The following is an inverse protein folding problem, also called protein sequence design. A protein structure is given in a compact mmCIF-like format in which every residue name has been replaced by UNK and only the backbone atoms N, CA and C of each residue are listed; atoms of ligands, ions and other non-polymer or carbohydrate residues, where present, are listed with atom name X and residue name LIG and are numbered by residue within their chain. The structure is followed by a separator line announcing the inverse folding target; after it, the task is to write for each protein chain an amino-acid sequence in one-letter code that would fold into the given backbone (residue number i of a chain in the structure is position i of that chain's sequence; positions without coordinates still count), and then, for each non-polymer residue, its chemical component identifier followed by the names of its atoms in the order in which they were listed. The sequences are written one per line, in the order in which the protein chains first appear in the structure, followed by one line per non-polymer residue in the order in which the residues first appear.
data_IF_334008970352
#
_entry.id   IF_334008970352
#
_cell.length_a   1.000
_cell.length_b   1.000
_cell.length_c   1.000
_cell.angle_alpha   90.00
_cell.angle_beta   90.00
_cell.angle_gamma   90.00
#
_symmetry.space_group_name_H-M   'P 1'
#
loop_
_entity.id
_entity.type
_entity.pdbx_description
1 polymer ?
#
# COMPACT_ATOMS: atom_id res chain seq x y z
N UNK A 1 3.29 22.89 11.98
CA UNK A 1 2.94 22.26 10.77
C UNK A 1 1.87 21.35 11.26
N UNK A 2 0.93 22.01 10.42
CA UNK A 2 -0.18 20.82 9.89
C UNK A 2 0.19 19.36 9.60
N UNK A 3 -0.32 18.29 9.72
CA UNK A 3 -0.11 16.90 9.55
C UNK A 3 -0.04 16.71 8.07
N UNK A 4 -0.76 17.54 6.96
CA UNK A 4 -0.40 17.10 5.75
C UNK A 4 0.89 17.93 5.53
N UNK A 5 1.18 19.08 5.60
CA UNK A 5 2.55 19.95 6.12
C UNK A 5 3.88 18.98 5.97
N UNK A 6 3.79 18.35 7.32
CA UNK A 6 4.63 17.64 7.38
C UNK A 6 5.16 16.16 7.15
N UNK A 7 3.81 15.86 6.31
CA UNK A 7 3.97 14.46 5.59
C UNK A 7 5.04 15.38 4.05
N UNK A 8 4.16 16.04 3.61
CA UNK A 8 4.69 17.07 2.27
C UNK A 8 6.21 17.04 2.29
N UNK A 9 6.61 17.72 3.66
CA UNK A 9 7.91 17.95 3.81
C UNK A 9 8.85 16.85 3.96
N UNK A 10 7.89 15.84 4.62
CA UNK A 10 9.32 14.42 4.61
C UNK A 10 9.05 13.88 3.11
N UNK A 11 8.28 13.74 2.10
CA UNK A 11 8.75 12.99 0.94
C UNK A 11 9.30 14.12 0.26
N UNK A 12 9.32 15.39 0.50
CA UNK A 12 10.70 16.36 -0.22
C UNK A 12 11.54 16.30 0.43
N UNK A 13 12.39 15.53 1.52
CA UNK A 13 13.84 15.42 2.27
C UNK A 13 13.28 17.09 3.05
N UNK A 14 12.57 17.39 3.43
CA UNK A 14 12.39 18.44 4.42
C UNK A 14 12.48 17.98 5.71
N UNK A 15 13.35 19.03 6.26
CA UNK A 15 13.11 18.64 8.26
C UNK A 15 11.20 18.88 8.60
N UNK A 16 10.76 17.97 8.94
CA UNK A 16 9.42 18.69 9.40
C UNK A 16 9.95 19.28 11.46
N UNK A 17 8.44 19.41 11.69
CA UNK A 17 8.26 19.94 13.16
C UNK A 17 9.03 18.16 14.21
N UNK A 18 8.54 17.37 13.54
CA UNK A 18 8.61 16.35 14.00
C UNK A 18 8.45 15.21 13.06
N UNK A 19 8.77 13.92 13.22
CA UNK A 19 8.19 12.70 12.50
C UNK A 19 7.36 12.51 12.07
N UNK A 20 6.79 12.32 10.79
CA UNK A 20 5.46 11.94 10.73
C UNK A 20 5.22 10.56 10.74
N UNK A 21 3.77 10.42 11.54
CA UNK A 21 3.07 8.77 11.44
C UNK A 21 1.96 8.17 10.73
N UNK A 22 2.04 6.98 10.87
CA UNK A 22 1.12 6.70 9.92
C UNK A 22 0.60 5.27 10.37
N UNK A 23 -0.70 4.88 10.18
CA UNK A 23 -0.98 3.76 11.01
C UNK A 23 -3.31 4.17 10.52
N UNK A 24 -3.44 3.21 9.46
CA UNK A 24 -4.23 3.16 9.13
C UNK A 24 -4.61 4.35 7.74
N UNK A 25 -3.38 4.87 7.35
CA UNK A 25 -3.40 6.06 6.10
C UNK A 25 -3.01 5.45 5.20
N UNK A 26 -2.88 4.49 4.73
CA UNK A 26 -2.35 3.44 3.24
C UNK A 26 -3.19 2.03 3.76
N UNK A 27 -3.64 1.25 2.39
CA UNK A 27 -3.77 -0.25 2.71
C UNK A 27 -3.11 -1.16 3.35
N UNK A 28 -1.41 -0.28 3.24
CA UNK A 28 -0.52 -1.40 4.00
C UNK A 28 -0.02 -1.38 5.56
N UNK A 29 -0.72 0.10 6.22
CA UNK A 29 -0.82 0.30 7.29
C UNK A 29 -1.94 0.02 8.20
N UNK A 30 -3.06 -0.48 7.27
CA UNK A 30 -4.15 -0.94 8.34
C UNK A 30 -3.78 -2.43 9.30
N UNK A 31 -5.13 -2.82 9.99
CA UNK A 31 -4.69 -3.99 10.95
C UNK A 31 -6.01 -4.77 10.61
N UNK A 32 -5.72 -6.02 11.22
CA UNK A 32 -6.70 -7.35 11.38
C UNK A 32 -7.70 -6.56 11.84
N UNK A 33 -9.36 -7.13 12.03
CA UNK A 33 -10.59 -6.55 12.65
C UNK A 33 -9.95 -6.95 14.28
N UNK A 34 -9.28 -8.24 14.97
CA UNK A 34 -9.23 -8.64 15.62
C UNK A 34 -8.33 -7.36 16.68
N UNK A 35 -7.25 -6.97 16.09
CA UNK A 35 -6.29 -6.23 16.63
C UNK A 35 -7.44 -5.11 16.93
N UNK A 36 -7.74 -4.13 15.45
CA UNK A 36 -8.55 -3.37 15.74
C UNK A 36 -9.82 -3.43 17.07
N UNK A 37 -10.15 -4.60 17.42
CA UNK A 37 -10.96 -4.73 18.85
C UNK A 37 -10.36 -4.33 20.05
N UNK A 38 -8.82 -5.44 20.15
CA UNK A 38 -8.42 -4.90 21.05
C UNK A 38 -7.69 -3.59 21.45
N UNK A 39 -7.00 -2.64 20.76
CA UNK A 39 -6.96 -1.82 20.24
C UNK A 39 -8.49 -0.60 21.14
N UNK A 40 -9.27 -0.97 20.49
CA UNK A 40 -10.70 -0.01 21.13
C UNK A 40 -10.93 -0.78 22.51
N UNK A 41 -10.43 -2.10 22.97
CA UNK A 41 -10.91 -2.22 24.56
C UNK A 41 -9.66 -2.03 25.10
N UNK A 42 -8.30 -1.23 24.52
CA UNK A 42 -7.30 -0.88 26.08
C UNK A 42 -8.03 0.37 25.76
N UNK A 43 -8.13 1.40 24.55
CA UNK A 43 -8.46 2.96 24.38
C UNK A 43 -9.43 2.63 25.43
N UNK A 44 -10.56 2.25 25.84
CA UNK A 44 -12.24 2.50 26.40
C UNK A 44 -13.37 2.75 25.39
N UNK A 45 -12.83 2.67 23.77
CA UNK A 45 -13.71 2.87 23.04
C UNK A 45 -14.74 1.83 22.62
N UNK A 46 -16.02 1.82 22.79
CA UNK A 46 -17.25 0.91 22.42
C UNK A 46 -16.74 -0.05 21.06
N UNK A 47 -17.10 -1.15 21.21
CA UNK A 47 -17.04 -2.12 20.01
C UNK A 47 -18.06 -1.76 19.17
N UNK A 48 -17.77 -1.85 17.57
CA UNK A 48 -19.33 -2.05 16.52
C UNK A 48 -19.94 -3.22 17.62
N UNK A 49 -21.63 -2.82 17.34
CA UNK A 49 -22.45 -4.06 16.71
C UNK A 49 -22.30 -5.19 16.00
N UNK A 50 -22.19 -4.43 15.04
CA UNK A 50 -21.15 -5.28 13.63
C UNK A 50 -20.31 -5.26 13.05
N UNK A 51 -19.43 -6.91 13.57
CA UNK A 51 -18.08 -6.73 12.73
C UNK A 51 -17.89 -6.90 11.49
N UNK A 52 -18.76 -7.43 10.87
CA UNK A 52 -18.44 -7.30 9.17
C UNK A 52 -18.68 -6.05 8.74
N UNK A 53 -19.39 -4.97 9.59
CA UNK A 53 -19.69 -3.68 9.05
C UNK A 53 -18.82 -2.62 8.62
N UNK A 54 -17.37 -2.76 9.53
CA UNK A 54 -16.64 -2.20 9.95
C UNK A 54 -15.21 -2.27 9.05
N UNK A 55 -14.79 -3.84 8.76
CA UNK A 55 -13.63 -3.95 7.83
C UNK A 55 -12.32 -3.71 8.48
N UNK A 56 -10.97 -3.60 7.78
CA UNK A 56 -10.00 -2.99 8.33
C UNK A 56 -9.30 -1.61 8.76
N UNK A 57 -10.30 -0.82 8.59
CA UNK A 57 -10.27 0.14 8.30
C UNK A 57 -10.19 1.17 9.92
N UNK A 58 -8.81 1.39 9.92
CA UNK A 58 -8.44 2.43 11.48
C UNK A 58 -9.70 3.36 11.62
N UNK A 59 -10.22 3.36 12.79
CA UNK A 59 -11.13 4.23 13.33
C UNK A 59 -10.56 5.75 13.47
N UNK A 60 -10.81 6.65 12.97
CA UNK A 60 -10.50 8.17 13.18
C UNK A 60 -10.16 9.00 14.32
N UNK A 61 -10.67 8.21 15.29
CA UNK A 61 -10.62 8.48 17.00
C UNK A 61 -9.21 7.92 17.52
N UNK A 62 -8.85 6.70 17.14
CA UNK A 62 -7.63 6.05 17.12
C UNK A 62 -6.74 6.62 16.35
N UNK A 63 -6.46 7.09 15.12
CA UNK A 63 -5.62 8.10 14.62
C UNK A 63 -5.42 9.11 15.15
N UNK A 64 -6.26 10.01 15.63
CA UNK A 64 -6.69 11.20 16.38
C UNK A 64 -6.05 10.72 17.40
N UNK A 65 -6.48 9.92 18.61
CA UNK A 65 -5.60 9.48 19.98
C UNK A 65 -3.82 9.42 19.46
N UNK A 66 -3.31 8.74 18.50
CA UNK A 66 -1.97 8.17 18.05
C UNK A 66 -1.67 9.43 17.65
N UNK A 67 -1.56 10.61 17.41
CA UNK A 67 -1.62 11.74 16.09
C UNK A 67 -0.82 10.86 14.84
N UNK A 68 -1.75 10.44 13.95
CA UNK A 68 -1.63 9.98 13.24
C UNK A 68 -1.77 11.06 11.60
N UNK A 69 -0.40 11.01 10.87
CA UNK A 69 -0.67 12.37 9.86
C UNK A 69 -0.99 12.35 8.37
N UNK A 70 -1.59 11.01 8.12
CA UNK A 70 -2.13 10.22 6.60
C UNK A 70 -3.31 9.91 7.19
N UNK A 71 -4.20 10.10 6.20
CA UNK A 71 -5.67 9.48 6.15
C UNK A 71 -5.93 8.86 4.95
N UNK A 72 -6.17 7.71 4.78
CA UNK A 72 -7.04 6.85 3.59
C UNK A 72 -8.44 7.28 3.15
N UNK A 73 -8.28 8.07 1.91
CA UNK A 73 -9.62 8.12 1.42
C UNK A 73 -10.25 5.98 1.27
N UNK A 74 -10.61 5.60 1.95
CA UNK A 74 -11.05 3.90 1.21
C UNK A 74 -11.49 3.79 -0.05
N UNK A 75 -10.97 3.05 -0.80
CA UNK A 75 -11.49 2.48 -2.61
C UNK A 75 -12.87 1.81 -2.17
N UNK A 76 -13.45 1.20 -1.39
CA UNK A 76 -14.63 0.84 -0.92
C UNK A 76 -15.50 1.37 0.15
N UNK A 77 -16.23 1.51 -0.21
CA UNK A 77 -17.64 2.33 0.61
C UNK A 77 -17.70 1.48 1.65
N UNK A 78 -17.68 2.28 3.22
CA UNK A 78 -17.80 1.52 4.24
C UNK A 78 -19.59 1.36 3.87
N UNK A 79 -20.13 -0.07 4.67
CA UNK A 79 -21.58 -0.82 4.37
C UNK A 79 -22.55 0.04 4.99
N UNK A 80 -22.09 0.70 6.23
CA UNK A 80 -23.19 1.64 6.57
C UNK A 80 -23.21 2.97 5.79
N UNK A 81 -22.32 3.89 5.01
CA UNK A 81 -22.64 4.25 3.99
C UNK A 81 -23.25 4.36 3.19
N UNK A 82 -23.12 2.80 2.65
CA UNK A 82 -23.62 2.26 1.01
C UNK A 82 -25.28 1.84 1.18
N UNK A 83 -25.76 1.59 2.83
CA UNK A 83 -26.81 1.93 2.71
C UNK A 83 -27.97 3.26 2.62
N UNK A 84 -27.32 4.68 2.91
CA UNK A 84 -27.74 5.33 2.29
C UNK A 84 -27.74 5.69 0.94
N UNK A 85 -27.01 5.12 0.00
CA UNK A 85 -26.25 5.76 -0.99
C UNK A 85 -26.79 4.69 -1.59
N UNK A 86 -27.38 3.74 -1.76
CA UNK A 86 -28.70 2.53 -2.21
C UNK A 86 -27.79 1.65 -3.27
N UNK A 87 -26.44 1.20 -3.02
CA UNK A 87 -26.18 0.34 -4.37
C UNK A 87 -25.90 -0.87 -4.05
N UNK A 88 -26.60 -1.55 -3.91
CA UNK A 88 -26.71 -3.16 -4.14
C UNK A 88 -26.02 -4.21 -4.34
N UNK A 89 -25.45 -3.54 -5.91
CA UNK A 89 -24.90 -4.31 -7.19
C UNK A 89 -23.55 -4.03 -6.54
N UNK A 90 -22.98 -3.35 -6.52
CA UNK A 90 -21.26 -3.31 -6.37
C UNK A 90 -20.96 -3.47 -5.29
N UNK A 91 -21.64 -3.81 -3.98
CA UNK A 91 -20.93 -4.70 -2.58
C UNK A 91 -21.60 -6.01 -2.93
N UNK A 92 -22.18 -6.53 -4.02
CA UNK A 92 -22.25 -8.31 -3.98
C UNK A 92 -21.05 -8.73 -4.89
N UNK A 93 -20.45 -8.03 -5.43
CA UNK A 93 -19.34 -8.19 -5.80
C UNK A 93 -17.99 -7.81 -4.85
N UNK A 94 -17.93 -7.07 -4.16
CA UNK A 94 -16.85 -6.59 -2.90
C UNK A 94 -17.42 -8.05 -2.33
N UNK A 95 -18.30 -8.41 -1.63
CA UNK A 95 -18.83 -9.29 -0.63
C UNK A 95 -18.13 -10.72 -1.21
N UNK A 96 -18.08 -11.22 -2.25
CA UNK A 96 -17.24 -12.36 -3.00
C UNK A 96 -16.30 -12.32 -2.62
N UNK A 97 -15.60 -11.08 -2.70
CA UNK A 97 -13.87 -11.41 -1.82
C UNK A 97 -14.03 -11.01 0.01
N UNK A 98 -14.59 -12.26 -0.03
CA UNK A 98 -14.23 -12.62 1.56
C UNK A 98 -12.67 -12.15 1.81
N UNK A 99 -12.35 -11.52 2.90
CA UNK A 99 -11.43 -11.27 3.53
C UNK A 99 -11.20 -12.82 4.09
N UNK A 100 -10.70 -13.79 4.00
CA UNK A 100 -10.38 -14.98 4.31
C UNK A 100 -9.54 -15.07 5.78
N UNK A 101 -10.06 -15.23 6.88
CA UNK A 101 -9.36 -15.10 7.63
C UNK A 101 -8.36 -15.72 7.90
N UNK A 102 -7.37 -14.78 8.07
CA UNK A 102 -5.69 -15.54 8.18
C UNK A 102 -5.76 -16.56 8.72
N UNK A 103 -6.45 -16.91 10.03
CA UNK A 103 -6.48 -17.85 10.50
C UNK A 103 -6.54 -19.13 9.87
N UNK A 104 -7.09 -19.19 8.69
CA UNK A 104 -7.45 -20.42 8.14
C UNK A 104 -6.55 -20.27 6.73
N UNK A 105 -5.17 -20.22 7.34
CA UNK A 105 -4.35 -19.77 5.98
C UNK A 105 -4.09 -21.09 4.71
N UNK A 106 -5.11 -22.01 5.04
CA UNK A 106 -5.67 -22.98 4.52
C UNK A 106 -6.35 -23.13 3.35
N UNK A 107 -7.61 -22.38 3.45
CA UNK A 107 -8.03 -21.11 2.05
C UNK A 107 -7.16 -20.33 1.22
N UNK A 108 -6.99 -19.75 1.73
CA UNK A 108 -6.29 -18.34 1.12
C UNK A 108 -4.91 -19.12 0.54
N UNK A 109 -4.06 -20.66 0.67
CA UNK A 109 -3.12 -21.30 0.13
C UNK A 109 -4.10 -21.78 -0.91
N UNK A 110 -4.93 -22.56 -0.79
CA UNK A 110 -5.94 -23.22 -1.72
C UNK A 110 -6.12 -22.04 -2.55
N UNK A 111 -6.96 -20.92 -2.65
CA UNK A 111 -7.69 -20.37 -3.46
C UNK A 111 -6.29 -19.72 -4.32
N UNK A 112 -5.51 -19.40 -3.90
CA UNK A 112 -4.06 -19.21 -4.50
C UNK A 112 -3.37 -20.22 -5.37
N UNK A 113 -3.64 -21.54 -4.78
CA UNK A 113 -3.17 -22.22 -5.68
C UNK A 113 -4.00 -22.87 -7.00
N UNK A 114 -5.37 -22.76 -6.75
CA UNK A 114 -6.17 -22.69 -8.07
C UNK A 114 -6.37 -21.76 -9.40
N UNK A 115 -5.81 -20.46 -8.98
CA UNK A 115 -6.12 -19.93 -9.88
C UNK A 115 -5.03 -19.07 -10.83
N UNK A 116 -4.25 -19.70 -11.60
CA UNK A 116 -3.31 -19.18 -12.36
C UNK A 116 -3.82 -19.25 -14.01
N UNK A 117 -5.33 -18.42 -13.85
CA UNK A 117 -5.94 -18.51 -15.38
C UNK A 117 -4.76 -18.62 -16.77
N UNK A 118 -4.07 -18.11 -16.43
CA UNK A 118 -3.14 -18.39 -18.17
C UNK A 118 -2.24 -19.02 -17.81
N UNK A 119 -1.89 -20.11 -16.63
CA UNK A 119 -0.80 -21.12 -16.40
C UNK A 119 -1.09 -21.67 -17.93
N UNK A 120 0.03 -22.80 -18.74
CA UNK A 120 -0.11 -23.47 -19.69
C UNK A 120 -0.32 -22.43 -21.21
N UNK A 121 -1.22 -21.93 -20.86
CA UNK A 121 -1.76 -21.44 -22.15
C UNK A 121 -0.61 -20.32 -23.29
N UNK A 122 -0.82 -20.68 -24.38
CA UNK A 122 0.24 -20.17 -25.63
C UNK A 122 -0.15 -18.73 -25.55
N UNK A 123 0.98 -18.31 -26.29
CA UNK A 123 0.87 -17.02 -26.80
C UNK A 123 -0.09 -16.68 -27.51
N UNK A 124 -0.62 -16.92 -28.71
CA UNK A 124 -1.39 -17.02 -29.39
C UNK A 124 -3.40 -17.57 -28.61
N UNK A 125 -3.47 -18.28 -27.33
CA UNK A 125 -4.46 -18.68 -26.89
C UNK A 125 -4.36 -17.09 -25.90
N UNK A 126 -3.59 -16.27 -25.08
CA UNK A 126 -3.40 -15.63 -24.32
C UNK A 126 -3.74 -14.12 -25.11
N UNK A 127 -2.76 -14.05 -26.40
CA UNK A 127 -3.44 -13.09 -27.27
C UNK A 127 -5.26 -13.05 -27.59
N UNK A 128 -6.02 -14.00 -28.10
CA UNK A 128 -7.12 -14.10 -28.25
C UNK A 128 -7.94 -13.93 -27.64
N UNK A 129 -7.98 -14.60 -26.11
CA UNK A 129 -8.48 -14.41 -25.13
C UNK A 129 -8.60 -13.61 -24.13
N UNK A 130 -7.22 -13.58 -23.67
CA UNK A 130 -6.82 -12.95 -22.48
C UNK A 130 -7.31 -11.12 -22.63
N UNK A 131 -7.87 -10.77 -21.99
CA UNK A 131 -8.38 -9.25 -21.40
C UNK A 131 -8.51 -9.04 -20.19
N UNK A 132 -7.57 -7.82 -19.79
CA UNK A 132 -8.13 -7.89 -17.83
C UNK A 132 -9.43 -7.08 -17.75
N UNK A 133 -10.16 -7.40 -16.89
CA UNK A 133 -11.25 -6.48 -16.82
C UNK A 133 -11.26 -4.69 -15.92
N UNK A 134 -11.67 -4.12 -16.90
CA UNK A 134 -10.98 -2.34 -15.95
C UNK A 134 -12.70 -2.75 -14.90
N UNK A 135 -12.44 -2.36 -13.77
CA UNK A 135 -13.44 -2.39 -12.70
C UNK A 135 -14.15 -0.68 -13.82
N UNK A 136 -16.14 -1.71 -13.73
CA UNK A 136 -16.87 -0.65 -14.29
C UNK A 136 -16.28 0.80 -13.33
N UNK A 137 -16.61 1.90 -14.03
CA UNK A 137 -16.36 3.20 -12.97
C UNK A 137 -17.87 3.33 -12.21
N UNK A 138 -17.38 3.81 -11.08
CA UNK A 138 -17.75 3.97 -9.58
C UNK A 138 -19.24 4.98 -10.10
N UNK A 139 -20.19 4.91 -9.99
CA UNK A 139 -21.56 5.46 -9.82
C UNK A 139 -20.95 6.99 -8.88
N UNK A 140 -21.90 8.22 -9.84
CA UNK A 140 -21.19 9.49 -9.48
C UNK A 140 -21.92 9.55 -7.65
N UNK A 141 -22.40 9.07 -7.29
CA UNK A 141 -22.57 9.13 -5.46
C UNK A 141 -20.94 8.85 -4.81
N UNK A 142 -20.65 7.94 -5.60
CA UNK A 142 -19.33 7.16 -4.83
C UNK A 142 -18.09 7.71 -4.98
N UNK A 143 -18.29 8.53 -5.98
CA UNK A 143 -16.98 9.65 -6.33
C UNK A 143 -17.53 10.90 -5.38
N UNK A 144 -18.90 11.32 -5.46
CA UNK A 144 -18.92 12.56 -4.56
C UNK A 144 -18.67 12.10 -2.73
N UNK A 145 -18.85 10.60 -2.56
CA UNK A 145 -18.04 10.42 -1.23
C UNK A 145 -17.15 10.19 -1.24
N UNK A 146 -16.06 9.65 -1.83
CA UNK A 146 -14.61 9.83 -2.31
C UNK A 146 -13.97 11.06 -2.28
N UNK A 147 -14.47 12.29 -3.23
CA UNK A 147 -14.74 13.72 -2.72
C UNK A 147 -14.40 14.61 -1.50
N UNK A 148 -16.05 14.17 -0.98
CA UNK A 148 -16.34 14.65 0.47
C UNK A 148 -15.32 13.87 1.52
N UNK A 149 -15.11 12.51 1.78
CA UNK A 149 -13.86 11.97 2.15
C UNK A 149 -13.08 12.79 2.19
N UNK A 150 -12.15 12.94 1.02
CA UNK A 150 -10.44 13.28 1.05
C UNK A 150 -10.74 15.12 1.77
N UNK A 151 -11.72 15.73 0.97
CA UNK A 151 -11.93 17.16 1.52
C UNK A 151 -12.23 17.18 3.16
N UNK A 152 -13.02 16.68 3.82
CA UNK A 152 -12.96 16.14 4.93
C UNK A 152 -11.47 16.22 5.70
N UNK A 153 -10.79 15.27 5.01
CA UNK A 153 -9.35 15.31 6.33
C UNK A 153 -8.01 16.17 5.87
N UNK A 154 -8.67 16.77 4.52
CA UNK A 154 -7.64 17.96 4.46
C UNK A 154 -8.09 18.81 4.47
N UNK A 155 -9.21 19.52 4.94
CA UNK A 155 -9.81 20.76 5.56
C UNK A 155 -9.58 20.21 6.78
N UNK A 156 -9.50 19.16 7.37
CA UNK A 156 -8.86 18.85 9.15
C UNK A 156 -7.15 19.23 9.19
N UNK A 157 -6.77 19.76 7.77
CA UNK A 157 -5.31 19.40 8.03
C UNK A 157 -4.09 17.74 7.63
N UNK A 158 -4.47 17.32 7.37
CA UNK A 158 -4.45 15.66 7.13
C UNK A 158 -3.44 15.98 5.64
N UNK A 159 -2.75 14.81 5.69
CA UNK A 159 -2.83 14.18 4.34
C UNK A 159 -3.23 13.09 3.91
N UNK A 160 -3.97 12.98 2.23
CA UNK A 160 -4.63 11.62 1.66
C UNK A 160 -4.33 10.65 1.04
N UNK A 161 -4.42 9.85 1.15
CA UNK A 161 -3.52 8.79 0.52
C UNK A 161 -5.33 8.25 -0.66
N UNK A 162 -4.81 7.48 -1.66
CA UNK A 162 -6.19 6.97 -2.24
C UNK A 162 -4.75 5.92 -3.17
N UNK A 163 -5.91 4.08 -2.89
CA UNK A 163 -5.22 2.76 -3.55
C UNK A 163 -5.73 2.93 -5.43
N UNK A 164 -4.84 2.95 -5.82
CA UNK A 164 -5.17 3.17 -6.94
C UNK A 164 -5.20 1.40 -8.05
N UNK A 165 -4.27 0.90 -7.70
CA UNK A 165 -4.11 -0.67 -8.30
C UNK A 165 -3.11 -1.28 -7.62
N UNK A 166 -2.99 -2.51 -7.58
CA UNK A 166 -1.91 -3.34 -8.03
C UNK A 166 -1.10 -3.28 -9.27
N UNK A 167 0.35 -4.05 -8.73
CA UNK A 167 1.30 -3.19 -10.32
C UNK A 167 1.16 -4.55 -11.23
N UNK A 168 2.20 -4.70 -11.76
CA UNK A 168 2.46 -5.32 -13.14
C UNK A 168 2.50 -6.70 -13.18
N UNK A 169 4.30 -6.66 -12.45
CA UNK A 169 4.50 -8.01 -12.33
C UNK A 169 3.69 -9.36 -11.21
N UNK A 170 3.25 -8.58 -10.07
CA UNK A 170 2.52 -9.48 -8.99
C UNK A 170 1.46 -9.51 -9.73
N UNK A 171 0.75 -8.90 -10.66
CA UNK A 171 -0.58 -9.63 -11.34
C UNK A 171 -0.09 -10.72 -12.30
N UNK A 172 0.79 -10.65 -13.29
CA UNK A 172 1.77 -11.36 -14.13
C UNK A 172 1.64 -12.52 -13.30
N UNK A 173 2.30 -12.74 -12.04
CA UNK A 173 2.46 -13.96 -11.12
C UNK A 173 1.15 -14.99 -10.83
N UNK A 174 0.19 -13.71 -10.61
CA UNK A 174 -1.23 -14.30 -10.19
C UNK A 174 -1.76 -14.68 -10.70
N UNK A 175 -1.36 -14.42 -12.36
CA UNK A 175 -2.67 -15.26 -13.72
C UNK A 175 -1.87 -16.01 -14.04
N UNK A 176 -0.22 -15.99 -14.20
CA UNK A 176 0.61 -16.83 -14.92
C UNK A 176 0.90 -18.36 -14.04
N UNK A 177 1.50 -17.70 -12.57
CA UNK A 177 2.21 -18.69 -11.79
C UNK A 177 3.89 -17.98 -11.80
N UNK A 178 3.99 -17.83 -10.45
CA UNK A 178 5.82 -17.41 -10.11
C UNK A 178 6.80 -18.13 -10.60
N UNK A 179 6.46 -19.16 -11.21
CA UNK A 179 7.56 -19.82 -11.75
C UNK A 179 7.54 -19.41 -13.35
N UNK A 180 6.13 -19.72 -13.59
CA UNK A 180 6.18 -19.85 -15.05
C UNK A 180 6.29 -18.14 -15.33
N UNK A 181 5.91 -17.01 -15.42
CA UNK A 181 6.38 -15.77 -15.18
C UNK A 181 7.54 -15.38 -15.38
N UNK A 182 7.90 -16.18 -14.76
CA UNK A 182 10.08 -15.94 -14.76
C UNK A 182 10.83 -16.63 -15.83
N UNK A 183 10.09 -17.79 -16.00
CA UNK A 183 10.53 -18.24 -17.36
C UNK A 183 10.35 -17.74 -18.46
N UNK A 184 8.91 -17.24 -18.60
CA UNK A 184 8.45 -16.37 -20.04
C UNK A 184 9.30 -15.31 -19.82
N UNK A 185 9.79 -14.37 -18.97
CA UNK A 185 10.70 -12.99 -18.49
C UNK A 185 11.92 -13.29 -19.64
N UNK A 186 12.79 -14.83 -18.87
CA UNK A 186 13.72 -15.25 -19.65
C UNK A 186 14.13 -15.91 -21.09
N UNK A 187 12.47 -16.65 -21.31
CA UNK A 187 12.70 -17.90 -22.71
C UNK A 187 11.51 -17.71 -23.27
N UNK A 188 10.48 -16.92 -22.88
CA UNK A 188 9.14 -16.76 -24.34
C UNK A 188 9.22 -15.40 -23.31
N UNK A 189 9.50 -13.84 -24.12
CA UNK A 189 9.32 -12.68 -23.44
C UNK A 189 8.38 -12.32 -24.36
N UNK A 190 7.96 -12.05 -25.23
CA UNK A 190 6.92 -12.49 -25.98
C UNK A 190 5.68 -12.29 -25.48
N UNK A 191 5.44 -13.57 -24.03
CA UNK A 191 4.29 -14.09 -23.67
C UNK A 191 4.42 -13.20 -22.35
N UNK A 192 5.25 -13.01 -21.29
CA UNK A 192 5.36 -12.15 -20.69
C UNK A 192 4.99 -10.90 -20.77
N UNK A 193 5.25 -9.77 -21.96
CA UNK A 193 5.18 -8.63 -22.59
C UNK A 193 3.85 -8.97 -22.96
N UNK A 194 2.93 -9.41 -23.32
CA UNK A 194 1.53 -9.34 -23.59
C UNK A 194 0.95 -9.43 -22.62
N UNK A 195 1.14 -10.24 -21.37
CA UNK A 195 0.78 -10.29 -20.21
C UNK A 195 0.78 -9.32 -19.58
N UNK A 196 2.03 -8.35 -19.39
CA UNK A 196 2.26 -7.45 -18.84
C UNK A 196 1.48 -5.73 -19.69
N UNK A 197 1.38 -5.60 -21.01
CA UNK A 197 0.74 -4.83 -21.72
C UNK A 197 -1.09 -5.17 -21.29
N UNK A 198 -1.45 -6.42 -21.11
CA UNK A 198 -2.43 -6.05 -21.04
C UNK A 198 -3.19 -5.68 -19.68
N UNK A 199 -2.39 -6.13 -18.57
CA UNK A 199 -2.31 -5.34 -17.44
C UNK A 199 -2.38 -3.67 -17.44
N UNK A 200 -1.42 -3.41 -18.45
CA UNK A 200 -1.33 -2.16 -17.94
C UNK A 200 -1.97 -1.03 -18.89
N UNK A 201 -2.68 -1.65 -19.72
CA UNK A 201 -3.93 -1.12 -20.63
C UNK A 201 -5.09 -0.88 -19.78
N UNK A 202 -5.50 -1.92 -18.95
CA UNK A 202 -6.89 -1.82 -18.07
C UNK A 202 -6.90 -1.12 -17.16
N UNK A 203 -5.08 -1.15 -16.53
CA UNK A 203 -4.99 0.09 -15.38
C UNK A 203 -4.90 1.42 -16.07
N UNK A 204 -4.17 1.65 -17.00
CA UNK A 204 -4.45 2.65 -17.56
C UNK A 204 -5.38 3.47 -17.87
N UNK A 205 -6.68 2.71 -18.04
CA UNK A 205 -8.21 2.85 -18.54
C UNK A 205 -8.85 3.09 -17.11
N UNK A 206 -8.55 2.38 -16.16
CA UNK A 206 -9.01 2.95 -14.59
C UNK A 206 -8.33 3.99 -13.74
N UNK A 207 -6.75 4.67 -13.90
CA UNK A 207 -6.59 5.07 -13.89
C UNK A 207 -7.29 6.68 -14.57
N UNK A 208 -7.52 6.27 -15.91
CA UNK A 208 -8.55 7.57 -16.39
C UNK A 208 -9.94 8.29 -16.11
N UNK A 209 -10.39 6.60 -15.35
CA UNK A 209 -11.85 7.40 -14.70
C UNK A 209 -11.68 7.64 -13.74
N UNK A 210 -10.70 7.12 -12.21
CA UNK A 210 -10.80 7.39 -10.93
C UNK A 210 -9.87 8.85 -10.61
N UNK A 211 -8.62 8.73 -11.30
CA UNK A 211 -8.02 10.12 -10.66
C UNK A 211 -8.26 11.20 -11.05
N UNK A 212 -9.20 11.46 -12.41
CA UNK A 212 -9.21 13.38 -12.60
C UNK A 212 -10.37 13.77 -11.46
N UNK A 213 -11.32 13.13 -10.98
CA UNK A 213 -12.00 13.56 -9.75
C UNK A 213 -11.44 13.70 -8.43
N UNK A 214 -10.78 13.10 -8.55
CA UNK A 214 -9.81 13.33 -6.98
C UNK A 214 -8.52 13.62 -6.99
N UNK A 215 -8.21 14.22 -8.32
CA UNK A 215 -6.92 15.11 -8.62
C UNK A 215 -6.44 16.25 -7.27
N UNK A 216 -7.58 16.87 -7.27
CA UNK A 216 -7.61 17.92 -6.58
C UNK A 216 -7.38 18.03 -4.74
N UNK A 217 -7.98 16.64 -4.50
CA UNK A 217 -8.45 16.05 -2.88
C UNK A 217 -6.82 15.17 -2.40
N UNK A 218 -6.62 14.37 -3.22
CA UNK A 218 -5.70 13.29 -2.62
C UNK A 218 -4.48 13.85 -3.01
N UNK A 219 -3.54 13.39 -1.89
CA UNK A 219 -2.24 14.16 -1.85
C UNK A 219 -1.20 13.08 -2.67
N UNK A 220 -1.59 11.55 -2.13
CA UNK A 220 -0.63 10.38 -2.75
C UNK A 220 -2.03 9.27 -2.99
N UNK A 221 -1.30 9.34 -4.24
CA UNK A 221 -1.72 7.62 -5.01
C UNK A 221 -0.67 6.79 -4.77
N UNK A 222 -1.50 5.38 -4.34
CA UNK A 222 -0.89 4.33 -3.95
C UNK A 222 -1.01 3.57 -5.13
N UNK A 223 -0.05 2.72 -5.18
CA UNK A 223 0.30 1.23 -6.23
C UNK A 223 1.03 -0.22 -5.04
N UNK A 224 0.76 -0.99 -5.64
CA UNK A 224 1.20 -2.12 -4.95
C UNK A 224 2.31 -3.03 -6.14
N UNK A 225 3.06 -3.62 -6.26
CA UNK A 225 3.77 -4.51 -7.15
C UNK A 225 5.04 -5.24 -6.17
N UNK A 226 4.61 -6.62 -5.88
CA UNK A 226 6.25 -7.31 -4.57
C UNK A 226 6.93 -7.91 -5.75
N UNK A 227 7.96 -6.80 -5.38
CA UNK A 227 8.86 -7.39 -7.04
C UNK A 227 10.58 -8.40 -6.08
N UNK A 228 10.06 -8.51 -5.13
CA UNK A 228 11.30 -8.96 -3.97
C UNK A 228 10.77 -10.13 -3.24
N UNK A 229 11.83 -11.00 -2.80
CA UNK A 229 11.75 -11.63 -1.68
C UNK A 229 12.85 -10.95 -1.16
N UNK A 230 12.64 -11.94 0.59
CA UNK A 230 13.83 -11.23 1.76
C UNK A 230 14.80 -10.96 1.25
N UNK A 231 15.22 -12.09 0.33
CA UNK A 231 16.55 -12.12 0.07
C UNK A 231 17.06 -11.13 -1.28
N UNK A 232 16.47 -10.89 -2.04
CA UNK A 232 16.58 -9.66 -3.09
C UNK A 232 15.62 -10.01 -3.80
N UNK A 233 15.69 -9.06 -5.21
CA UNK A 233 14.54 -8.89 -6.08
C UNK A 233 14.71 -10.42 -6.70
N UNK A 234 13.27 -10.38 -7.39
CA UNK A 234 12.88 -11.87 -8.43
C UNK A 234 13.57 -11.69 -9.88
N UNK A 235 13.97 -10.40 -9.95
CA UNK A 235 14.51 -10.03 -11.30
C UNK A 235 15.95 -9.25 -11.08
N UNK A 236 17.00 -9.12 -11.90
CA UNK A 236 18.37 -8.27 -11.81
C UNK A 236 17.62 -6.74 -12.10
N UNK A 237 18.14 -6.14 -12.06
CA UNK A 237 18.10 -4.12 -12.40
C UNK A 237 17.98 -4.15 -13.53
N UNK A 238 18.79 -4.96 -14.48
CA UNK A 238 18.71 -4.98 -16.17
C UNK A 238 17.10 -5.82 -16.96
N UNK A 239 16.53 -6.37 -15.91
CA UNK A 239 15.94 -7.43 -16.82
C UNK A 239 13.97 -6.45 -15.90
N UNK A 240 14.50 -5.58 -14.54
CA UNK A 240 13.58 -4.89 -14.21
C UNK A 240 13.27 -3.53 -15.60
N UNK A 241 14.37 -3.64 -15.68
CA UNK A 241 14.33 -2.18 -16.58
C UNK A 241 13.72 -2.33 -17.90
N UNK A 242 14.01 -3.69 -18.63
CA UNK A 242 13.47 -3.89 -20.04
C UNK A 242 12.27 -4.53 -19.75
N UNK A 243 11.85 -5.22 -19.19
CA UNK A 243 10.72 -6.19 -18.88
C UNK A 243 9.66 -5.45 -18.68
N UNK A 244 9.82 -4.76 -16.83
CA UNK A 244 8.75 -4.46 -16.05
C UNK A 244 8.33 -2.55 -16.14
N UNK A 245 9.51 -2.14 -16.15
CA UNK A 245 9.41 -0.90 -16.32
C UNK A 245 8.80 -0.26 -17.40
N UNK A 246 8.56 -0.73 -18.73
CA UNK A 246 7.85 -0.13 -19.38
C UNK A 246 6.52 -0.35 -19.34
N UNK A 247 6.31 -0.96 -18.52
CA UNK A 247 4.64 -1.33 -18.03
C UNK A 247 4.32 -0.87 -17.39
N UNK A 248 5.22 -0.72 -15.94
CA UNK A 248 5.12 0.23 -15.17
C UNK A 248 4.90 1.39 -14.72
N UNK A 249 6.22 2.38 -15.21
CA UNK A 249 6.13 3.79 -15.16
C UNK A 249 5.32 4.27 -15.84
N UNK A 250 4.28 4.05 -17.06
CA UNK A 250 3.28 4.24 -17.90
C UNK A 250 2.33 4.78 -16.98
N UNK A 251 2.20 3.81 -15.97
CA UNK A 251 0.39 4.14 -14.48
C UNK A 251 0.99 5.32 -14.06
N UNK A 252 2.20 5.80 -13.34
CA UNK A 252 2.66 6.63 -12.56
C UNK A 252 3.03 8.52 -13.70
N UNK A 253 3.41 7.81 -14.61
CA UNK A 253 3.10 9.28 -15.76
C UNK A 253 1.61 9.88 -15.74
N UNK A 254 0.46 8.59 -15.76
CA UNK A 254 -0.36 8.38 -16.09
C UNK A 254 -1.32 9.68 -15.02
N UNK A 255 -1.24 9.29 -13.64
CA UNK A 255 -1.43 9.65 -12.65
C UNK A 255 -1.07 11.54 -12.75
N UNK A 256 0.09 11.68 -12.59
CA UNK A 256 0.81 12.57 -12.65
C UNK A 256 0.19 13.76 -13.70
N UNK A 257 0.11 13.31 -14.76
CA UNK A 257 -0.53 13.95 -16.08
C UNK A 257 -2.29 14.41 -15.79
N UNK A 258 -2.55 13.72 -14.47
CA UNK A 258 -3.75 14.22 -14.32
C UNK A 258 -4.02 15.10 -13.07
N UNK A 259 -2.94 14.33 -12.04
CA UNK A 259 -3.07 15.23 -10.51
C UNK A 259 -1.24 15.19 -10.62
N UNK A 260 -1.03 16.55 -10.90
CA UNK A 260 0.61 17.18 -11.38
C UNK A 260 1.25 17.44 -9.65
N UNK A 261 0.56 17.51 -9.27
CA UNK A 261 1.12 17.98 -7.63
C UNK A 261 0.54 16.87 -6.35
N UNK A 262 0.34 16.11 -7.02
CA UNK A 262 0.17 14.70 -6.41
C UNK A 262 1.30 13.77 -6.07
N UNK A 263 1.72 12.85 -5.25
CA UNK A 263 2.54 12.19 -4.96
C UNK A 263 2.40 10.38 -5.18
N UNK A 264 3.33 9.84 -5.80
CA UNK A 264 3.34 8.59 -5.95
C UNK A 264 3.74 7.10 -4.99
N UNK A 265 3.17 6.62 -3.76
CA UNK A 265 3.44 5.57 -3.05
C UNK A 265 3.56 4.64 -3.89
N UNK A 266 4.68 3.69 -4.04
CA UNK A 266 4.80 1.88 -4.08
C UNK A 266 4.73 1.16 -3.30
N UNK A 267 4.16 0.55 -2.75
CA UNK A 267 4.61 -0.89 -1.78
C UNK A 267 5.18 -1.86 -2.59
N UNK A 268 6.45 -2.59 -2.46
CA UNK A 268 6.36 -4.00 -2.49
C UNK A 268 7.79 -4.35 -1.22
N UNK A 269 7.14 -5.33 -0.96
CA UNK A 269 7.59 -6.32 0.17
C UNK A 269 9.09 -6.88 -0.10
N UNK A 270 10.13 -6.96 0.87
CA UNK A 270 10.61 -7.53 0.29
C UNK A 270 12.38 -6.90 0.20
N UNK A 271 13.55 -7.47 0.01
CA UNK A 271 14.54 -6.64 -0.35
C UNK A 271 14.85 -6.02 -1.68
N UNK A 272 14.22 -4.76 -2.09
CA UNK A 272 13.98 -4.01 -3.41
C UNK A 272 14.88 -2.95 -3.54
N UNK A 273 15.98 -3.36 -2.55
CA UNK A 273 17.54 -2.61 -2.53
C UNK A 273 17.58 -1.96 -3.96
N UNK A 274 18.06 -3.21 -4.64
CA UNK A 274 19.22 -2.60 -5.97
C UNK A 274 17.61 -2.02 -7.05
N UNK A 275 16.56 -1.93 -6.80
CA UNK A 275 15.57 -1.43 -7.78
C UNK A 275 14.93 0.10 -7.23
N UNK A 276 15.78 0.06 -5.87
CA UNK A 276 14.96 1.40 -5.41
C UNK A 276 15.36 2.47 -6.55
N UNK A 277 16.58 2.92 -6.96
CA UNK A 277 17.25 3.95 -8.03
C UNK A 277 16.41 3.49 -9.31
N UNK A 278 15.91 2.85 -9.89
CA UNK A 278 15.03 2.11 -10.98
C UNK A 278 13.57 3.14 -10.52
N UNK A 279 13.26 2.66 -9.65
CA UNK A 279 11.42 3.25 -8.67
C UNK A 279 11.77 4.70 -8.95
N UNK A 280 12.67 5.23 -8.30
CA UNK A 280 12.89 6.66 -8.42
C UNK A 280 12.71 6.79 -9.59
N UNK A 281 13.92 6.71 -10.73
CA UNK A 281 13.79 6.95 -12.12
C UNK A 281 12.01 7.14 -12.67
N UNK A 282 11.35 5.94 -12.37
CA UNK A 282 10.23 6.10 -12.55
C UNK A 282 9.42 7.07 -12.17
N UNK A 283 9.66 7.63 -11.56
CA UNK A 283 8.53 8.51 -10.62
C UNK A 283 7.70 8.69 -8.97
N UNK A 284 8.21 7.64 -8.34
CA UNK A 284 8.31 6.76 -7.38
C UNK A 284 8.77 7.97 -5.85
N UNK A 285 7.74 8.51 -5.13
CA UNK A 285 7.89 9.29 -3.99
C UNK A 285 8.40 8.75 -2.77
N UNK A 286 7.20 7.99 -2.79
CA UNK A 286 7.30 7.30 -1.36
C UNK A 286 7.45 5.91 -1.61
N UNK A 287 8.56 4.82 -0.61
CA UNK A 287 8.97 3.52 -0.83
C UNK A 287 8.07 2.95 0.55
N UNK A 288 7.53 1.66 0.19
CA UNK A 288 7.05 0.76 1.35
C UNK A 288 7.27 -0.22 0.78
N UNK A 289 7.44 -1.60 1.83
CA UNK A 289 8.09 -1.23 3.61
C UNK A 289 9.36 -0.80 3.19
N UNK A 290 9.76 -0.38 4.08
CA UNK A 290 11.12 -0.50 4.65
C UNK A 290 11.26 -1.20 5.52
N UNK A 291 11.11 -2.72 4.77
CA UNK A 291 10.98 -3.65 5.38
C UNK A 291 12.60 -4.70 6.09
N UNK A 292 12.91 -3.85 7.20
CA UNK A 292 14.38 -3.69 7.74
C UNK A 292 15.24 -4.94 7.51
N UNK A 293 14.32 -6.32 8.54
CA UNK A 293 14.36 -7.38 8.54
C UNK A 293 14.72 -8.24 6.98
N UNK A 294 14.40 -7.63 5.67
CA UNK A 294 15.32 -7.88 4.79
C UNK A 294 16.71 -7.90 4.33
N UNK A 295 17.24 -8.20 3.65
CA UNK A 295 18.62 -8.03 2.92
C UNK A 295 18.73 -6.65 2.46
N UNK A 296 19.67 -6.00 3.06
CA UNK A 296 20.65 -4.75 2.30
C UNK A 296 19.03 -3.77 2.84
N UNK A 297 17.71 -4.03 3.54
CA UNK A 297 17.44 -3.18 3.79
C UNK A 297 17.13 -2.16 5.37
N UNK A 298 18.46 -2.32 5.86
CA UNK A 298 18.97 -2.05 7.13
C UNK A 298 18.53 -0.41 7.08
N UNK A 299 17.89 0.72 7.78
CA UNK A 299 17.87 2.06 7.91
C UNK A 299 19.49 2.68 7.42
N UNK A 300 20.53 1.70 7.75
CA UNK A 300 21.92 2.61 7.64
C UNK A 300 21.95 2.86 6.03
N UNK A 301 21.42 1.50 5.71
CA UNK A 301 21.73 1.22 4.07
C UNK A 301 21.39 1.99 3.17
N UNK A 302 19.64 2.67 3.61
CA UNK A 302 18.64 3.47 2.88
C UNK A 302 19.19 4.61 2.98
N UNK A 303 19.60 5.51 4.18
CA UNK A 303 19.74 6.59 4.63
C UNK A 303 20.11 7.39 3.13
N UNK A 304 19.70 8.07 2.37
CA UNK A 304 19.95 8.78 1.19
C UNK A 304 20.12 8.05 0.06
N UNK A 305 19.63 6.73 0.10
CA UNK A 305 19.37 5.99 -0.74
C UNK A 305 18.69 6.36 -1.98
N UNK A 306 18.22 6.48 -3.18
CA UNK A 306 17.26 6.42 -4.33
C UNK A 306 16.64 8.00 -4.31
N UNK A 307 16.88 8.71 -3.71
CA UNK A 307 16.26 9.62 -3.67
C UNK A 307 14.52 9.44 -3.68
N UNK A 308 14.01 8.57 -2.29
CA UNK A 308 12.61 8.61 -2.32
C UNK A 308 12.46 8.19 -0.55
N UNK A 309 11.37 8.94 -0.48
CA UNK A 309 10.68 9.21 1.00
C UNK A 309 10.36 7.28 1.24
N UNK A 310 11.07 6.90 2.45
CA UNK A 310 10.44 6.05 3.06
C UNK A 310 9.58 5.62 4.11
N UNK A 311 8.84 4.54 4.05
CA UNK A 311 7.50 4.44 4.69
C UNK A 311 7.60 3.01 5.33
N UNK A 312 6.94 3.27 6.39
CA UNK A 312 7.18 1.71 7.58
C UNK A 312 8.58 1.71 8.13
N UNK A 313 8.73 0.61 8.56
CA UNK A 313 10.12 -0.14 9.28
C UNK A 313 10.56 0.09 10.48
N UNK A 314 8.73 0.13 11.26
CA UNK A 314 9.50 -0.86 12.66
C UNK A 314 9.01 -2.61 12.45
N UNK A 315 10.06 -3.14 12.36
CA UNK A 315 9.33 -4.68 12.16
C UNK A 315 8.09 -5.65 13.02
N UNK A 316 8.05 -5.87 11.79
CA UNK A 316 6.79 -6.67 12.12
C UNK A 316 6.56 -8.21 12.50
N UNK A 317 7.91 -8.67 11.88
CA UNK A 317 8.25 -10.03 12.55
C UNK A 317 8.65 -10.79 13.53
N UNK A 318 9.56 -9.37 14.34
CA UNK A 318 10.17 -9.51 15.71
C UNK A 318 10.13 -8.52 16.45
N UNK A 319 10.20 -7.32 15.83
CA UNK A 319 10.22 -6.04 17.17
C UNK A 319 9.03 -6.20 17.52
N UNK A 320 7.64 -6.29 16.72
CA UNK A 320 6.43 -5.25 16.88
C UNK A 320 5.67 -6.20 18.07
N UNK A 321 5.94 -8.15 17.62
CA UNK A 321 4.99 -9.17 18.22
C UNK A 321 6.37 -9.24 19.53
N UNK A 322 7.36 -9.35 19.32
CA UNK A 322 8.05 -9.97 20.53
C UNK A 322 8.97 -9.12 21.99
N UNK A 323 9.28 -8.07 21.10
CA UNK A 323 9.92 -7.04 21.92
C UNK A 323 9.04 -6.12 23.00
N UNK A 324 9.40 -5.89 23.95
CA UNK A 324 8.66 -5.30 25.49
C UNK A 324 8.42 -3.55 24.64
N UNK A 325 7.81 -3.20 25.05
CA UNK A 325 7.22 -2.00 24.64
C UNK A 325 8.35 -0.55 24.87
N UNK A 326 9.21 -0.70 25.88
CA UNK A 326 10.74 -0.01 25.72
C UNK A 326 11.26 -0.17 24.36
N UNK A 327 11.29 -1.29 24.71
CA UNK A 327 12.42 -1.88 23.17
C UNK A 327 11.65 -1.36 22.07
N UNK A 328 10.26 -1.48 21.14
CA UNK A 328 9.57 -1.24 20.60
C UNK A 328 9.71 0.68 20.39
N UNK A 329 9.53 1.35 21.48
CA UNK A 329 10.11 2.87 21.32
C UNK A 329 11.45 2.82 21.01
N UNK A 330 12.58 2.25 21.48
CA UNK A 330 13.96 2.71 20.87
C UNK A 330 13.85 2.46 19.25
N UNK A 331 13.78 1.37 19.06
CA UNK A 331 13.63 1.35 17.80
C UNK A 331 13.09 1.89 17.01
N UNK A 332 11.45 1.99 17.53
CA UNK A 332 11.00 3.57 16.46
C UNK A 332 11.68 5.03 16.42
N UNK A 333 12.56 4.92 17.49
CA UNK A 333 13.29 6.21 17.72
C UNK A 333 15.06 6.14 17.22
N UNK A 334 15.38 4.87 17.15
CA UNK A 334 16.52 4.46 15.96
C UNK A 334 15.78 4.56 14.48
N UNK A 335 15.36 3.82 14.12
CA UNK A 335 14.63 3.89 12.41
C UNK A 335 14.17 5.80 12.08
N UNK A 336 13.13 6.65 13.29
CA UNK A 336 13.40 7.45 12.65
C UNK A 336 14.62 8.28 12.83
N UNK A 337 15.55 8.15 13.66
CA UNK A 337 16.79 9.26 14.01
C UNK A 337 17.77 8.89 12.64
N UNK A 338 17.43 7.89 11.94
CA UNK A 338 18.98 7.45 10.66
C UNK A 338 18.31 7.69 9.74
N UNK A 339 16.53 7.18 9.30
CA UNK A 339 15.93 7.27 8.35
C UNK A 339 15.81 9.15 7.45
N UNK A 340 15.37 10.14 9.13
CA UNK A 340 15.16 11.83 8.61
C UNK A 340 16.06 12.42 7.73
N UNK A 341 15.41 12.95 7.03
CA UNK A 341 14.10 13.82 6.77
C UNK A 341 12.95 12.93 5.92
N UNK A 342 13.76 12.23 5.02
CA UNK A 342 12.85 11.62 4.43
C UNK A 342 11.77 10.07 4.73
N UNK A 343 11.62 10.49 5.62
CA UNK A 343 10.53 9.47 6.30
C UNK A 343 8.98 9.07 6.67
N UNK A 344 8.38 8.47 7.18
CA UNK A 344 7.36 8.60 7.25
C UNK A 344 7.40 7.01 8.43
N UNK A 345 7.11 7.05 9.40
CA UNK A 345 6.79 5.69 10.21
C UNK A 345 5.84 5.33 10.62
N UNK A 346 5.91 4.11 10.11
CA UNK A 346 5.11 2.92 10.53
C UNK A 346 5.19 1.71 10.96
N UNK A 347 4.02 1.01 11.25
CA UNK A 347 4.50 -0.70 10.95
C UNK A 347 5.00 -0.76 9.37
N UNK A 348 5.88 -1.79 9.75
CA UNK A 348 6.21 -2.64 8.01
C UNK A 348 5.24 -2.95 7.41
N UNK A 349 4.00 -3.28 7.63
CA UNK A 349 2.97 -4.12 6.89
C UNK A 349 1.37 -3.77 8.19
N UNK A 350 0.40 -4.51 7.44
CA UNK A 350 -0.93 -4.30 7.98
C UNK A 350 -0.97 -5.31 9.32
N UNK A 351 -1.28 -4.79 10.28
CA UNK A 351 -0.50 -5.74 11.55
C UNK A 351 -1.58 -6.61 11.73
N UNK A 352 -0.95 -7.78 12.13
CA UNK A 352 -1.68 -9.34 12.65
C UNK A 352 -2.15 -9.34 13.97
N UNK A 353 -2.73 -10.00 14.19
CA UNK A 353 -3.91 -10.36 15.68
C UNK A 353 -2.91 -10.67 16.91
N UNK A 354 -1.38 -11.14 16.51
CA UNK A 354 -0.38 -11.37 17.29
C UNK A 354 0.43 -10.22 17.77
N UNK A 355 0.73 -9.17 17.56
CA UNK A 355 0.86 -7.82 18.02
C UNK A 355 0.85 -7.56 19.23
N UNK A 356 1.31 -7.29 20.27
CA UNK A 356 0.50 -6.75 21.49
C UNK A 356 0.49 -5.05 21.31
N UNK A 357 -1.28 -4.63 21.70
CA UNK A 357 -1.52 -3.43 21.66
C UNK A 357 -0.86 -2.31 21.98
N UNK A 358 -0.10 -2.80 23.63
CA UNK A 358 1.07 -1.42 23.94
C UNK A 358 2.47 -1.16 23.53
N UNK A 359 2.62 -2.54 22.74
CA UNK A 359 3.51 -2.22 21.72
C UNK A 359 3.37 -1.25 20.38
N UNK A 360 2.02 -1.35 19.90
CA UNK A 360 1.61 -0.39 18.90
C UNK A 360 1.56 0.85 19.81
N UNK A 361 0.89 0.98 21.03
CA UNK A 361 0.87 2.64 21.63
C UNK A 361 2.53 2.68 22.22
N UNK A 362 3.57 1.88 22.46
CA UNK A 362 4.71 2.59 22.77
C UNK A 362 5.52 3.03 21.43
N UNK A 363 5.65 2.62 20.22
CA UNK A 363 5.71 3.15 18.97
C UNK A 363 5.39 4.85 18.89
N UNK A 364 3.77 4.80 19.31
CA UNK A 364 2.96 6.16 18.75
C UNK A 364 3.58 7.00 19.91
N UNK A 365 4.06 6.41 20.88
CA UNK A 365 4.98 7.58 22.35
C UNK A 365 6.59 7.53 22.12
N UNK A 366 6.74 7.04 21.32
CA UNK A 366 8.34 7.09 20.66
C UNK A 366 8.92 9.16 20.76
N UNK A 367 9.81 9.64 20.71
CA UNK A 367 10.04 11.07 20.39
C UNK A 367 10.64 11.10 18.86
N UNK A 368 9.73 11.85 18.54
CA UNK A 368 9.48 12.00 17.33
C UNK A 368 10.30 13.19 16.56
N UNK A 369 11.18 13.89 17.65
CA UNK A 369 12.11 15.27 17.45
C UNK A 369 13.28 14.24 16.20
N UNK A 370 13.40 15.36 15.10
CA UNK A 370 14.20 14.86 13.97
C UNK A 370 15.43 16.23 14.59
N UNK A 371 16.52 15.36 14.63
CA UNK A 371 17.72 15.65 15.07
C UNK A 371 18.64 15.92 14.27
#
# INVERSE_FOLDING_TARGET
MTSRERIIAAINHKAPDRAPMDFGGTLMSVCLPEFLEDMRRALGYELPADRDADGTWVDEKIQRYLDVDLRLVPGAIPQVVLKEIDHDEFLRRERTRKYIRMADRSIVTHSVRTQFPLRGMSYEDIRANFREKVPPAPPDSHIDWYIATAKHYRDDGFATTFWVSSGIFEAGCWSRGYDDICVDMLLNRDVAELIFERFMEARLEWIDTIVPPLAEYVDIFCFGDDLAMQSGPFMSPGIFRELVMPYLAPLYKRVRKHAPDSYIFHHSCGSVYKLVPLLAEMGVDILNPTQISAVDMAPEKLKGYGDVCYHGGVDLQDVLPHYSPDEVKREAERVMGILAPGYICAPCHSLPEDVPVENILAMFRADRKII
#
